data_IF_575333650234
#
_entry.id   IF_575333650234
#
_cell.length_a   1.000
_cell.length_b   1.000
_cell.length_c   1.000
_cell.angle_alpha   90.00
_cell.angle_beta   90.00
_cell.angle_gamma   90.00
#
_symmetry.space_group_name_H-M   'P 1'
#
loop_
_entity.id
_entity.type
_entity.pdbx_description
1 polymer ?
#
# COMPACT_ATOMS: atom_id res chain seq x y z
N UNK A 1 -37.51 -7.50 9.35
CA UNK A 1 -38.22 -8.33 9.86
C UNK A 1 -38.23 -8.69 11.19
N UNK A 2 -37.25 -7.97 12.31
CA UNK A 2 -37.43 -8.22 14.07
C UNK A 2 -36.47 -6.78 14.13
N UNK A 3 -37.59 -6.50 15.20
CA UNK A 3 -37.31 -4.99 16.13
C UNK A 3 -36.96 -5.38 17.13
N UNK A 4 -36.12 -4.62 18.21
CA UNK A 4 -35.63 -4.96 19.26
C UNK A 4 -36.74 -4.68 19.94
N UNK A 5 -37.80 -4.22 20.00
CA UNK A 5 -38.97 -3.80 21.16
C UNK A 5 -40.01 -4.38 20.43
N UNK A 6 -40.59 -5.73 21.61
CA UNK A 6 -41.34 -6.51 21.94
C UNK A 6 -41.14 -7.37 22.79
N UNK A 7 -42.29 -7.69 24.29
CA UNK A 7 -42.39 -8.20 25.21
C UNK A 7 -41.73 -10.00 25.00
N UNK A 8 -41.02 -10.23 25.78
CA UNK A 8 -40.40 -11.32 25.31
C UNK A 8 -39.11 -11.34 24.21
N UNK A 9 -39.14 -10.51 23.40
CA UNK A 9 -38.03 -10.79 22.10
C UNK A 9 -36.81 -11.08 22.33
N UNK A 10 -36.44 -10.89 23.66
CA UNK A 10 -34.94 -10.94 24.12
C UNK A 10 -34.75 -12.42 24.07
N UNK A 11 -35.11 -13.17 23.94
CA UNK A 11 -34.88 -14.83 23.66
C UNK A 11 -34.78 -15.11 22.44
N UNK A 12 -34.34 -14.21 21.50
CA UNK A 12 -34.42 -14.33 19.71
C UNK A 12 -32.81 -13.84 19.97
N UNK A 13 -32.38 -12.61 20.69
CA UNK A 13 -30.43 -12.29 20.86
C UNK A 13 -29.98 -13.11 22.07
N UNK A 14 -30.99 -13.95 23.00
CA UNK A 14 -29.82 -14.39 24.01
C UNK A 14 -28.79 -15.16 23.89
N UNK A 15 -27.92 -15.02 24.00
CA UNK A 15 -26.50 -15.54 23.73
C UNK A 15 -26.19 -15.80 22.72
N UNK A 16 -26.18 -15.07 21.89
CA UNK A 16 -25.73 -15.11 20.11
C UNK A 16 -24.88 -13.83 20.46
N UNK A 17 -23.68 -14.56 19.73
CA UNK A 17 -22.46 -13.17 19.19
C UNK A 17 -21.61 -13.75 18.64
N UNK A 18 -22.27 -14.43 17.60
CA UNK A 18 -21.61 -15.03 16.42
C UNK A 18 -22.15 -14.56 15.25
N UNK A 19 -23.71 -14.54 15.21
CA UNK A 19 -24.22 -14.42 13.59
C UNK A 19 -25.69 -13.47 14.04
N UNK A 20 -25.73 -12.64 13.30
CA UNK A 20 -27.03 -11.48 12.63
C UNK A 20 -28.04 -12.76 12.72
N UNK A 21 -27.59 -13.65 11.54
CA UNK A 21 -28.41 -14.24 10.56
C UNK A 21 -28.81 -15.37 11.72
N UNK A 22 -28.30 -16.16 12.61
CA UNK A 22 -29.23 -16.70 13.63
C UNK A 22 -30.34 -16.26 14.56
N UNK A 23 -30.12 -15.00 14.53
CA UNK A 23 -31.24 -14.32 15.12
C UNK A 23 -32.95 -13.88 14.57
N UNK A 24 -31.90 -14.39 13.12
CA UNK A 24 -32.91 -13.89 11.99
C UNK A 24 -33.55 -15.24 11.74
N UNK A 25 -32.65 -16.20 11.80
CA UNK A 25 -33.22 -18.07 11.44
C UNK A 25 -34.44 -18.37 12.84
N UNK A 26 -33.30 -18.33 14.26
CA UNK A 26 -34.64 -18.09 15.22
C UNK A 26 -36.19 -17.72 15.18
N UNK A 27 -35.90 -16.07 14.80
CA UNK A 27 -37.49 -15.23 14.07
C UNK A 27 -38.22 -16.07 13.35
N UNK A 28 -37.76 -16.63 12.52
CA UNK A 28 -38.46 -17.48 11.38
C UNK A 28 -39.40 -18.55 11.99
N UNK A 29 -38.30 -19.15 12.39
CA UNK A 29 -38.43 -20.59 12.98
C UNK A 29 -39.94 -20.25 14.53
N UNK A 30 -39.81 -19.12 14.86
CA UNK A 30 -40.60 -18.97 15.70
C UNK A 30 -42.16 -18.52 15.04
N UNK A 31 -42.06 -17.87 14.02
CA UNK A 31 -43.03 -17.47 12.87
C UNK A 31 -43.79 -18.78 12.56
N UNK A 32 -42.99 -19.58 12.04
CA UNK A 32 -43.48 -20.81 11.67
C UNK A 32 -44.33 -21.73 13.02
N UNK A 33 -43.70 -22.15 13.91
CA UNK A 33 -44.46 -22.03 15.05
C UNK A 33 -45.83 -21.74 15.35
N UNK A 34 -45.75 -20.69 15.10
CA UNK A 34 -47.36 -19.65 15.35
C UNK A 34 -47.84 -19.76 14.30
N UNK A 35 -47.61 -20.09 13.30
CA UNK A 35 -48.25 -20.18 11.95
C UNK A 35 -48.26 -18.80 11.21
N UNK A 36 -47.69 -17.94 11.24
CA UNK A 36 -47.26 -16.78 10.83
C UNK A 36 -48.56 -15.76 11.73
N UNK A 37 -48.86 -15.69 12.62
CA UNK A 37 -49.78 -15.45 13.42
C UNK A 37 -49.62 -13.71 13.56
N UNK A 38 -49.89 -12.82 12.72
CA UNK A 38 -49.67 -11.48 13.26
C UNK A 38 -49.45 -10.75 14.75
N UNK A 39 -50.61 -10.94 15.57
CA UNK A 39 -50.23 -11.32 17.02
C UNK A 39 -49.22 -11.74 17.36
N UNK A 40 -49.04 -12.87 17.12
CA UNK A 40 -48.30 -13.48 18.04
C UNK A 40 -46.42 -13.01 17.28
N UNK A 41 -46.54 -12.99 16.63
CA UNK A 41 -45.06 -12.49 15.82
C UNK A 41 -45.05 -11.15 15.95
N UNK A 42 -45.95 -9.99 16.50
CA UNK A 42 -46.02 -8.99 16.62
C UNK A 42 -45.37 -8.24 17.75
N UNK A 43 -45.82 -9.21 18.83
CA UNK A 43 -45.08 -9.38 20.45
C UNK A 43 -43.98 -9.49 20.49
N UNK A 44 -43.02 -10.39 19.38
CA UNK A 44 -41.94 -10.53 19.02
C UNK A 44 -40.97 -9.52 18.56
N UNK A 45 -41.92 -8.40 17.76
CA UNK A 45 -41.46 -7.80 17.22
C UNK A 45 -40.71 -8.19 15.31
N UNK A 46 -41.62 -9.22 15.05
CA UNK A 46 -41.56 -10.00 13.63
C UNK A 46 -43.05 -9.59 13.23
N UNK A 47 -42.65 -9.21 11.77
CA UNK A 47 -43.93 -8.70 11.01
C UNK A 47 -44.09 -10.45 10.13
N UNK A 48 -45.27 -10.99 10.47
CA UNK A 48 -45.79 -12.26 10.48
C UNK A 48 -45.68 -12.16 8.50
N UNK A 49 -46.26 -11.77 8.39
CA UNK A 49 -46.22 -11.14 6.30
C UNK A 49 -44.89 -11.82 5.76
N UNK A 50 -44.00 -10.95 5.93
CA UNK A 50 -42.59 -10.70 5.39
C UNK A 50 -42.00 -11.94 5.97
N UNK A 51 -42.44 -12.81 7.42
CA UNK A 51 -41.84 -13.89 7.79
C UNK A 51 -42.32 -15.38 6.46
N UNK A 52 -43.28 -15.10 6.53
CA UNK A 52 -44.11 -16.01 5.92
C UNK A 52 -43.53 -15.90 4.01
N UNK A 53 -43.47 -14.88 3.84
CA UNK A 53 -42.55 -14.53 2.43
C UNK A 53 -40.89 -15.43 2.14
N UNK A 54 -40.56 -14.92 3.45
CA UNK A 54 -39.07 -15.59 3.22
C UNK A 54 -38.78 -17.21 3.95
N UNK A 55 -39.72 -17.43 4.04
CA UNK A 55 -40.29 -19.09 4.19
C UNK A 55 -40.76 -19.62 2.73
N UNK A 56 -41.60 -18.61 2.11
CA UNK A 56 -41.78 -19.54 0.69
C UNK A 56 -40.71 -19.18 -0.02
N UNK A 57 -39.98 -17.94 -0.42
CA UNK A 57 -38.56 -18.40 -0.85
C UNK A 57 -37.72 -19.25 -0.26
N UNK A 58 -37.32 -19.64 0.69
CA UNK A 58 -36.57 -20.42 1.23
C UNK A 58 -37.06 -21.66 0.79
N UNK A 59 -38.25 -21.97 0.54
CA UNK A 59 -39.03 -23.74 0.22
C UNK A 59 -38.47 -23.83 -1.81
N UNK A 60 -38.81 -22.63 -1.83
CA UNK A 60 -38.56 -22.13 -3.52
C UNK A 60 -36.91 -22.50 -3.75
N UNK A 61 -36.15 -22.19 -3.32
CA UNK A 61 -34.64 -22.04 -3.47
C UNK A 61 -34.37 -23.79 -3.05
N UNK A 62 -35.22 -24.54 -2.25
CA UNK A 62 -34.97 -26.03 -1.71
C UNK A 62 -35.61 -26.70 -2.90
N UNK A 63 -36.62 -26.44 -3.80
CA UNK A 63 -36.86 -26.86 -5.13
C UNK A 63 -35.81 -27.06 -5.88
N UNK A 64 -35.56 -26.24 -5.84
CA UNK A 64 -34.70 -25.30 -7.41
C UNK A 64 -33.35 -26.62 -6.89
N UNK A 65 -32.35 -26.63 -5.86
CA UNK A 65 -31.22 -26.95 -5.33
C UNK A 65 -32.00 -29.10 -5.45
N UNK A 66 -32.89 -29.19 -4.78
CA UNK A 66 -33.05 -30.40 -5.50
C UNK A 66 -32.81 -30.83 -6.87
N UNK A 67 -34.14 -29.93 -7.56
CA UNK A 67 -34.17 -30.23 -9.05
C UNK A 67 -32.35 -30.15 -9.62
N UNK A 68 -31.44 -29.48 -9.38
CA UNK A 68 -30.21 -29.41 -9.63
C UNK A 68 -29.09 -31.06 -9.03
N UNK A 69 -30.36 -31.56 -8.44
CA UNK A 69 -29.17 -32.77 -7.65
C UNK A 69 -28.44 -32.64 -6.10
N UNK A 70 -28.82 -31.59 -5.74
CA UNK A 70 -28.44 -31.28 -4.69
C UNK A 70 -29.25 -31.52 -3.33
N UNK A 71 -28.80 -32.27 -2.77
CA UNK A 71 -29.91 -33.34 -1.56
C UNK A 71 -29.72 -32.33 -0.59
N UNK A 72 -31.06 -32.23 0.67
CA UNK A 72 -31.18 -31.75 1.65
C UNK A 72 -30.58 -32.43 2.93
N UNK A 73 -29.72 -32.39 3.53
CA UNK A 73 -29.46 -32.70 4.61
C UNK A 73 -30.75 -32.82 6.05
N UNK A 74 -30.90 -33.94 6.41
CA UNK A 74 -32.10 -34.45 7.21
C UNK A 74 -31.55 -33.61 8.62
N UNK A 75 -30.03 -33.46 9.20
CA UNK A 75 -29.75 -32.69 10.24
C UNK A 75 -29.53 -30.72 9.90
N UNK A 76 -30.11 -30.53 10.88
CA UNK A 76 -29.58 -29.03 10.98
C UNK A 76 -27.90 -28.95 10.57
N UNK A 77 -27.60 -27.92 9.91
CA UNK A 77 -26.34 -27.65 9.84
C UNK A 77 -25.89 -27.16 10.91
N UNK A 78 -24.67 -27.04 11.18
CA UNK A 78 -23.48 -26.38 13.02
C UNK A 78 -23.51 -24.93 12.24
N UNK A 79 -23.82 -24.06 13.48
CA UNK A 79 -23.91 -22.75 13.50
C UNK A 79 -21.80 -22.32 12.66
N UNK A 80 -21.07 -23.38 12.62
CA UNK A 80 -20.05 -22.75 11.85
C UNK A 80 -20.46 -23.22 10.72
N UNK A 81 -21.06 -24.11 10.22
CA UNK A 81 -21.23 -24.71 8.54
C UNK A 81 -21.85 -23.50 7.65
N UNK A 82 -23.02 -22.29 8.47
CA UNK A 82 -23.64 -21.36 8.21
C UNK A 82 -22.19 -20.37 8.13
N UNK A 83 -22.03 -20.34 9.16
CA UNK A 83 -21.24 -18.82 9.12
C UNK A 83 -20.14 -19.11 7.87
N UNK A 84 -19.88 -20.24 7.63
CA UNK A 84 -18.67 -20.66 6.35
C UNK A 84 -19.82 -20.24 5.08
N UNK A 85 -20.62 -20.73 4.94
CA UNK A 85 -21.49 -20.49 4.04
C UNK A 85 -21.38 -19.08 3.92
N UNK A 86 -22.03 -18.20 4.57
CA UNK A 86 -21.98 -16.74 4.28
C UNK A 86 -20.45 -16.19 4.10
N UNK A 87 -19.31 -16.53 4.78
CA UNK A 87 -18.20 -16.37 3.74
C UNK A 87 -17.73 -16.63 3.08
N UNK A 88 -18.52 -17.70 2.46
CA UNK A 88 -17.91 -18.34 0.78
C UNK A 88 -18.80 -17.23 -0.39
N UNK A 89 -20.06 -17.05 0.04
CA UNK A 89 -20.83 -15.83 -1.05
C UNK A 89 -20.34 -14.37 -0.65
N UNK A 90 -19.71 -14.22 0.37
CA UNK A 90 -19.44 -12.69 1.00
C UNK A 90 -18.41 -12.49 0.89
N UNK A 91 -17.21 -13.35 0.66
CA UNK A 91 -15.41 -13.00 1.02
C UNK A 91 -14.57 -11.50 0.94
N UNK A 92 -15.83 -11.03 -0.16
CA UNK A 92 -15.31 -9.63 -0.71
C UNK A 92 -15.87 -8.42 0.56
N UNK A 93 -16.90 -9.06 1.17
CA UNK A 93 -17.48 -8.25 2.29
C UNK A 93 -16.58 -8.68 3.33
N UNK A 94 -15.24 -9.16 3.98
CA UNK A 94 -15.12 -9.70 4.90
C UNK A 94 -14.03 -7.99 5.59
N UNK A 95 -14.27 -8.06 6.36
CA UNK A 95 -13.79 -6.99 7.15
C UNK A 95 -12.81 -7.36 8.56
N UNK A 96 -11.59 -6.35 9.17
CA UNK A 96 -11.42 -6.48 10.45
C UNK A 96 -11.41 -5.16 11.33
N UNK A 97 -12.14 -5.61 11.97
CA UNK A 97 -11.97 -4.75 13.40
C UNK A 97 -10.71 -3.74 13.56
N UNK A 98 -10.52 -2.63 13.76
CA UNK A 98 -9.89 -1.30 14.03
C UNK A 98 -9.12 -1.35 15.18
N UNK A 99 -10.26 -1.80 16.22
CA UNK A 99 -9.82 -1.89 17.81
C UNK A 99 -10.90 -2.44 18.00
N UNK A 100 -10.92 -2.73 19.24
CA UNK A 100 -11.88 -3.58 20.45
C UNK A 100 -12.76 -2.39 21.17
N UNK A 101 -12.55 -1.19 20.92
CA UNK A 101 -13.46 -0.20 21.76
C UNK A 101 -14.76 0.54 20.81
N UNK A 102 -14.00 0.22 19.04
CA UNK A 102 -14.85 1.02 18.20
C UNK A 102 -15.43 -0.36 17.32
N UNK A 103 -16.74 0.08 16.34
CA UNK A 103 -17.52 -0.97 16.06
C UNK A 103 -16.80 -1.20 14.29
N UNK A 104 -15.70 -0.03 14.21
CA UNK A 104 -15.20 0.44 12.95
C UNK A 104 -14.51 -0.48 12.25
N UNK A 105 -14.35 -0.79 11.02
CA UNK A 105 -13.63 -1.96 10.24
C UNK A 105 -13.17 -1.69 9.24
N UNK A 106 -12.04 -1.72 8.54
CA UNK A 106 -11.23 -1.87 7.19
C UNK A 106 -11.95 -3.10 6.29
N UNK A 107 -12.68 -2.95 5.37
CA UNK A 107 -12.99 -4.41 4.39
C UNK A 107 -12.08 -4.42 3.51
N UNK A 108 -12.11 -5.54 2.95
CA UNK A 108 -11.84 -5.92 1.36
C UNK A 108 -12.03 -4.94 0.79
N UNK A 109 -10.91 -4.70 -0.74
CA UNK A 109 -11.24 -3.28 -1.20
C UNK A 109 -11.20 -2.07 -1.23
N UNK A 110 -9.91 -1.99 0.23
CA UNK A 110 -9.69 -0.85 0.87
C UNK A 110 -11.13 0.22 1.68
N UNK A 111 -12.43 -0.40 1.93
CA UNK A 111 -13.59 0.77 1.97
C UNK A 111 -13.18 0.48 3.68
N UNK A 112 -14.02 1.65 3.72
CA UNK A 112 -13.80 1.36 5.98
C UNK A 112 -15.58 1.95 6.64
N UNK A 113 -16.00 1.01 7.27
CA UNK A 113 -17.15 1.07 7.18
C UNK A 113 -17.43 0.99 8.95
N UNK A 114 -18.75 0.78 9.87
CA UNK A 114 -18.91 0.27 10.87
C UNK A 114 -20.06 -0.94 11.14
N UNK A 115 -20.09 -1.34 11.96
CA UNK A 115 -21.17 -2.38 12.65
C UNK A 115 -22.20 -1.77 12.59
N UNK A 116 -23.37 -2.14 12.08
CA UNK A 116 -24.68 -1.86 12.48
C UNK A 116 -25.02 -1.66 14.25
N UNK A 117 -25.65 -0.66 14.71
CA UNK A 117 -25.57 -0.31 16.53
C UNK A 117 -26.61 -2.15 16.55
N UNK A 118 -27.45 -2.46 16.08
CA UNK A 118 -28.09 -3.45 16.23
C UNK A 118 -27.51 -4.92 16.02
N UNK A 119 -26.81 -5.26 15.47
CA UNK A 119 -25.80 -6.30 15.40
C UNK A 119 -25.19 -7.03 17.11
N UNK A 120 -25.45 -8.00 16.95
CA UNK A 120 -24.92 -8.92 17.94
C UNK A 120 -24.06 -9.44 17.94
N UNK A 121 -23.31 -9.14 16.93
CA UNK A 121 -21.70 -9.33 16.74
C UNK A 121 -20.71 -8.23 16.89
N UNK A 122 -20.31 -8.08 18.01
CA UNK A 122 -19.56 -7.29 19.07
C UNK A 122 -17.84 -7.58 18.77
N UNK A 123 -17.75 -8.37 19.93
CA UNK A 123 -16.55 -8.87 20.23
C UNK A 123 -15.55 -9.45 19.75
N UNK A 124 -15.74 -9.36 18.27
CA UNK A 124 -15.43 -10.51 17.02
C UNK A 124 -14.48 -9.35 16.28
N UNK A 125 -13.24 -9.87 16.06
CA UNK A 125 -12.11 -9.39 15.18
C UNK A 125 -12.19 -9.43 14.28
N UNK A 126 -12.57 -10.09 13.13
CA UNK A 126 -13.08 -10.15 11.61
C UNK A 126 -14.16 -11.27 11.80
N UNK A 127 -15.04 -10.43 10.81
CA UNK A 127 -16.23 -10.30 10.21
C UNK A 127 -16.69 -10.40 8.58
N UNK A 128 -17.61 -10.93 8.33
CA UNK A 128 -18.27 -10.53 7.03
C UNK A 128 -19.86 -10.13 6.87
N UNK A 129 -19.82 -9.13 6.31
CA UNK A 129 -21.25 -8.39 6.15
C UNK A 129 -22.46 -9.07 4.93
N UNK A 130 -23.43 -9.60 5.44
CA UNK A 130 -24.30 -9.73 4.60
C UNK A 130 -24.99 -8.85 3.33
N UNK A 131 -24.76 -7.37 4.36
CA UNK A 131 -25.26 -6.41 3.61
C UNK A 131 -24.20 -5.25 3.57
N UNK A 132 -24.28 -4.50 2.70
CA UNK A 132 -23.06 -3.04 3.22
C UNK A 132 -24.00 -1.87 2.74
N UNK A 133 -24.63 -1.29 3.35
CA UNK A 133 -25.63 0.41 2.98
C UNK A 133 -24.30 1.43 3.14
N UNK A 134 -24.63 1.65 2.05
CA UNK A 134 -23.71 3.33 2.14
C UNK A 134 -24.91 4.60 2.48
N UNK A 135 -24.49 5.23 3.20
CA UNK A 135 -24.75 6.70 4.01
C UNK A 135 -24.36 7.61 3.73
N UNK A 136 -24.93 8.54 2.91
CA UNK A 136 -24.21 10.05 2.69
C UNK A 136 -24.67 11.02 3.92
N UNK A 137 -23.22 11.26 4.32
CA UNK A 137 -23.11 12.64 5.34
C UNK A 137 -23.33 14.11 4.33
N UNK A 138 -23.80 14.75 5.51
CA UNK A 138 -23.83 16.15 5.37
C UNK A 138 -22.48 17.08 4.49
N UNK A 139 -21.37 16.41 4.87
CA UNK A 139 -20.30 16.49 4.11
C UNK A 139 -20.04 16.51 2.95
N UNK A 140 -20.45 14.90 2.41
CA UNK A 140 -20.07 14.64 0.93
C UNK A 140 -19.65 13.11 0.65
N UNK A 141 -19.17 12.74 2.50
CA UNK A 141 -18.82 11.48 2.66
C UNK A 141 -19.88 10.98 3.09
N UNK A 142 -19.32 9.49 2.32
CA UNK A 142 -20.17 8.29 2.54
C UNK A 142 -19.53 7.51 3.29
N UNK A 143 -20.49 6.80 4.71
CA UNK A 143 -20.40 5.76 5.00
C UNK A 143 -20.89 4.88 4.98
N UNK A 144 -20.43 3.50 4.67
CA UNK A 144 -20.70 2.06 4.75
C UNK A 144 -21.14 1.68 6.09
N UNK A 145 -22.44 1.06 6.39
CA UNK A 145 -22.57 0.38 7.78
C UNK A 145 -22.67 -0.92 6.55
N UNK A 146 -22.50 -1.87 7.76
CA UNK A 146 -22.16 -3.45 7.85
C UNK A 146 -23.43 -3.87 8.62
N UNK A 147 -24.22 -4.67 7.75
CA UNK A 147 -25.40 -5.60 8.28
C UNK A 147 -25.52 -6.92 8.03
N UNK A 148 -26.41 -7.83 8.70
CA UNK A 148 -26.05 -9.23 8.59
C UNK A 148 -24.85 -9.69 9.03
N UNK A 149 -24.66 -8.95 10.14
CA UNK A 149 -22.84 -9.71 10.23
C UNK A 149 -22.68 -10.84 10.76
N UNK A 150 -21.74 -11.67 10.40
CA UNK A 150 -21.31 -12.93 10.87
C UNK A 150 -19.55 -13.09 10.78
N UNK A 151 -19.41 -13.35 12.45
CA UNK A 151 -18.15 -13.30 12.86
C UNK A 151 -17.45 -14.67 12.21
N UNK A 152 -15.86 -14.50 11.46
CA UNK A 152 -15.57 -15.37 10.99
C UNK A 152 -14.18 -15.62 11.78
N UNK A 153 -13.46 -17.44 11.17
CA UNK A 153 -12.60 -17.46 12.16
C UNK A 153 -11.43 -17.66 10.83
N UNK A 154 -9.86 -16.94 11.25
CA UNK A 154 -8.51 -16.63 10.04
C UNK A 154 -8.77 -18.01 9.70
N UNK A 155 -8.42 -19.45 10.43
CA UNK A 155 -8.29 -20.57 9.76
C UNK A 155 -9.55 -21.34 8.85
N UNK A 156 -10.62 -20.39 8.69
CA UNK A 156 -11.16 -20.97 7.82
C UNK A 156 -11.10 -20.18 6.56
N UNK A 157 -10.20 -18.83 6.40
CA UNK A 157 -9.87 -18.10 5.17
C UNK A 157 -8.84 -18.97 4.77
N UNK A 158 -7.82 -19.63 5.75
CA UNK A 158 -6.87 -20.48 5.02
C UNK A 158 -7.15 -21.36 4.64
N UNK A 159 -8.59 -22.15 5.08
CA UNK A 159 -8.68 -23.78 4.67
C UNK A 159 -9.70 -23.35 3.41
N UNK A 160 -10.55 -22.02 3.16
CA UNK A 160 -10.82 -22.09 2.28
C UNK A 160 -10.94 -21.24 0.54
N UNK A 161 -9.66 -20.36 1.11
CA UNK A 161 -9.17 -19.65 0.55
C UNK A 161 -7.53 -19.16 -0.10
N UNK A 162 -6.73 -20.52 0.35
CA UNK A 162 -5.21 -20.23 0.50
C UNK A 162 -4.56 -19.51 -0.40
N UNK A 163 -5.15 -19.33 -1.83
CA UNK A 163 -4.00 -18.63 -2.47
C UNK A 163 -4.35 -16.93 -2.83
N UNK A 164 -5.33 -16.52 -1.48
CA UNK A 164 -5.80 -15.31 -1.38
C UNK A 164 -4.55 -14.50 -0.60
N UNK A 165 -3.97 -15.26 0.01
CA UNK A 165 -3.31 -14.98 1.51
C UNK A 165 -1.75 -14.35 0.07
N UNK A 166 -0.96 -13.48 0.95
CA UNK A 166 -0.04 -12.71 0.81
C UNK A 166 0.47 -12.32 1.85
N UNK A 167 1.98 -12.86 1.78
CA UNK A 167 2.85 -12.68 3.51
C UNK A 167 4.32 -11.70 2.69
N UNK A 168 4.58 -10.30 3.31
CA UNK A 168 5.50 -10.05 3.21
C UNK A 168 6.45 -10.47 4.55
N UNK A 169 7.71 -10.17 4.93
CA UNK A 169 8.87 -10.02 5.51
C UNK A 169 9.66 -9.80 5.43
N UNK A 170 10.68 -8.93 5.90
CA UNK A 170 12.08 -8.25 6.10
C UNK A 170 11.97 -7.23 6.00
N UNK A 171 12.76 -6.30 5.63
CA UNK A 171 12.85 -4.54 5.61
C UNK A 171 11.99 -3.92 4.63
N UNK A 172 11.43 -2.95 4.99
CA UNK A 172 10.53 -1.90 3.95
C UNK A 172 11.07 -0.26 4.65
N UNK A 173 10.76 0.14 3.50
CA UNK A 173 10.90 1.97 3.89
C UNK A 173 9.37 2.08 4.13
N UNK A 174 9.31 2.86 4.91
CA UNK A 174 8.08 3.71 5.47
C UNK A 174 7.93 4.86 5.48
N UNK A 175 6.96 6.01 4.43
CA UNK A 175 7.48 6.63 3.26
C UNK A 175 7.11 8.29 4.82
N UNK A 176 5.64 7.87 5.46
CA UNK A 176 5.68 8.76 6.47
C UNK A 176 6.66 9.44 7.53
N UNK A 177 7.56 8.14 8.10
CA UNK A 177 8.26 8.51 8.70
C UNK A 177 10.14 8.19 7.81
N UNK A 178 9.87 8.53 6.67
CA UNK A 178 11.42 8.11 6.50
C UNK A 178 12.17 7.91 6.79
N UNK A 179 11.64 6.35 6.93
CA UNK A 179 12.95 5.44 7.47
C UNK A 179 12.79 4.05 7.11
N UNK A 180 13.51 2.95 7.12
CA UNK A 180 13.57 1.29 7.31
C UNK A 180 12.84 1.07 8.36
N UNK A 181 12.29 0.06 7.95
CA UNK A 181 11.84 -0.73 9.26
C UNK A 181 11.83 -1.95 8.81
N UNK A 182 11.52 -2.75 9.87
CA UNK A 182 11.11 -4.38 10.19
C UNK A 182 9.64 -4.42 10.25
N UNK A 183 8.96 -5.14 8.93
CA UNK A 183 7.18 -5.43 8.99
C UNK A 183 7.50 -6.94 8.17
N UNK A 184 6.33 -7.50 8.63
CA UNK A 184 5.82 -8.80 8.56
C UNK A 184 4.08 -8.73 8.69
N UNK A 185 4.13 -8.52 7.98
CA UNK A 185 2.84 -8.52 7.35
C UNK A 185 1.85 -9.11 6.64
N UNK A 186 1.05 -9.78 7.21
CA UNK A 186 -0.17 -11.10 6.15
C UNK A 186 -1.06 -10.56 5.76
N UNK A 187 -1.76 -10.53 4.59
CA UNK A 187 -3.30 -9.83 4.31
C UNK A 187 -3.68 -11.14 3.55
N UNK A 188 -5.43 -11.17 3.68
CA UNK A 188 -6.13 -11.89 2.72
C UNK A 188 -6.46 -10.61 1.45
N UNK A 189 -6.10 -10.92 0.77
CA UNK A 189 -6.21 -10.09 -0.99
C UNK A 189 -5.58 -8.67 -0.31
N UNK A 190 -6.54 -7.57 -0.18
CA UNK A 190 -5.54 -6.51 0.31
C UNK A 190 -6.13 -6.03 1.75
N UNK A 191 -6.90 -6.91 2.05
CA UNK A 191 -6.96 -6.67 3.54
C UNK A 191 -5.76 -6.97 4.73
N UNK A 192 -5.11 -6.36 5.73
CA UNK A 192 -4.46 -6.47 6.59
C UNK A 192 -4.65 -7.39 7.72
N UNK A 193 -4.39 -8.71 7.86
CA UNK A 193 -5.22 -9.38 8.64
C UNK A 193 -3.87 -9.10 10.27
N UNK A 194 -2.51 -9.19 9.48
CA UNK A 194 -1.48 -9.18 10.62
C UNK A 194 -0.64 -8.21 10.35
N UNK A 195 -0.12 -7.21 10.78
CA UNK A 195 1.07 -6.28 10.70
C UNK A 195 1.63 -5.95 11.80
N UNK A 196 3.07 -6.25 11.73
CA UNK A 196 4.11 -6.18 13.21
C UNK A 196 5.42 -5.05 12.82
N UNK A 197 5.27 -3.77 13.31
CA UNK A 197 6.20 -3.40 12.91
C UNK A 197 7.50 -2.90 13.86
N UNK A 198 8.64 -3.39 13.18
CA UNK A 198 10.24 -2.99 14.31
C UNK A 198 11.04 -2.29 13.82
N UNK A 199 11.93 -1.98 14.59
CA UNK A 199 12.77 -1.12 14.51
C UNK A 199 13.55 -1.47 13.24
N UNK A 200 14.15 -1.35 12.43
CA UNK A 200 15.61 -2.27 11.64
C UNK A 200 16.97 -1.85 12.26
N UNK A 201 17.90 -2.83 12.44
CA UNK A 201 18.95 -2.72 12.30
C UNK A 201 20.25 -1.99 11.36
N UNK A 202 20.93 -1.14 11.49
CA UNK A 202 21.54 -0.82 10.35
C UNK A 202 22.61 -1.61 10.01
N UNK A 203 22.89 -1.88 8.59
CA UNK A 203 23.99 -2.65 7.68
C UNK A 203 23.58 -2.54 5.95
N UNK A 204 23.98 -3.60 5.22
CA UNK A 204 23.63 -3.71 4.21
C UNK A 204 22.03 -3.90 3.46
N UNK A 205 21.53 -4.69 4.14
CA UNK A 205 20.69 -4.76 3.55
C UNK A 205 19.75 -3.61 4.07
N UNK A 206 19.80 -2.71 5.21
CA UNK A 206 18.92 -2.00 5.84
C UNK A 206 19.34 -0.30 4.30
N UNK A 207 20.67 -0.20 4.38
CA UNK A 207 21.06 0.21 2.66
C UNK A 207 20.14 0.14 1.72
N UNK A 208 20.17 -0.74 1.04
CA UNK A 208 19.27 -1.49 0.28
C UNK A 208 18.09 -1.04 -0.31
N UNK A 209 17.71 -1.30 1.07
CA UNK A 209 16.21 -0.95 1.55
C UNK A 209 16.03 0.52 0.97
N UNK A 210 16.28 1.04 1.87
CA UNK A 210 16.45 2.52 1.55
C UNK A 210 16.87 3.37 -0.22
N UNK A 211 18.19 2.47 -0.41
CA UNK A 211 18.45 3.02 -1.83
C UNK A 211 17.62 2.62 -2.96
N UNK A 212 16.85 1.06 -2.48
CA UNK A 212 15.78 0.89 -3.58
C UNK A 212 14.29 1.86 -3.49
N UNK A 213 14.23 2.27 -2.07
CA UNK A 213 13.17 3.05 -1.95
C UNK A 213 13.39 4.41 -2.59
N UNK A 214 14.32 4.79 -3.10
CA UNK A 214 14.75 5.75 -4.14
C UNK A 214 14.84 5.58 -5.43
N UNK A 215 15.01 4.62 -5.69
CA UNK A 215 15.00 4.28 -7.15
C UNK A 215 13.95 3.77 -7.74
N UNK A 216 12.60 3.51 -6.70
CA UNK A 216 11.39 3.31 -6.43
C UNK A 216 10.27 4.65 -6.79
N UNK A 217 11.29 5.52 -6.42
CA UNK A 217 10.39 7.41 -6.56
C UNK A 217 9.86 7.17 -5.20
N UNK A 218 9.94 6.28 -3.90
CA UNK A 218 9.11 6.57 -3.08
C UNK A 218 10.27 7.49 -2.08
N UNK A 219 10.98 7.83 -2.34
CA UNK A 219 11.81 9.35 -1.40
C UNK A 219 12.49 9.54 -2.62
N UNK A 220 12.82 10.65 -2.37
CA UNK A 220 13.78 11.72 -3.28
C UNK A 220 15.08 10.99 -3.36
N UNK A 221 16.09 11.59 -3.89
CA UNK A 221 17.56 11.34 -3.81
C UNK A 221 18.22 12.12 -2.71
N UNK A 222 19.01 11.69 -1.70
CA UNK A 222 19.45 12.40 -0.34
C UNK A 222 20.47 13.17 -0.40
N UNK A 223 21.11 14.24 -0.16
CA UNK A 223 22.56 14.33 -0.59
C UNK A 223 22.12 15.24 -1.70
N UNK A 224 21.45 15.33 -2.37
CA UNK A 224 21.43 15.80 -4.26
C UNK A 224 21.63 17.35 -4.45
N UNK A 225 22.70 17.87 -4.72
CA UNK A 225 22.66 19.10 -5.17
C UNK A 225 23.27 19.72 -6.79
N UNK A 226 23.34 20.67 -6.85
CA UNK A 226 23.73 21.08 -8.16
C UNK A 226 24.54 20.92 -8.99
N UNK A 227 25.40 20.74 -7.45
CA UNK A 227 26.96 20.49 -8.30
C UNK A 227 27.26 19.23 -8.54
N UNK A 228 26.62 18.30 -7.80
CA UNK A 228 26.37 16.76 -8.34
C UNK A 228 25.57 16.72 -10.18
N UNK A 229 24.68 17.54 -9.86
CA UNK A 229 24.54 17.27 -11.51
C UNK A 229 25.13 18.13 -12.52
N UNK A 230 26.04 18.99 -12.22
CA UNK A 230 26.96 19.28 -12.99
C UNK A 230 28.26 18.79 -13.34
N UNK A 231 28.29 17.89 -12.21
CA UNK A 231 29.35 16.68 -12.51
C UNK A 231 29.45 15.68 -13.32
N UNK A 232 27.75 15.22 -13.18
CA UNK A 232 27.68 14.20 -14.03
C UNK A 232 27.25 14.39 -15.64
N UNK A 233 26.77 15.81 -15.59
CA UNK A 233 26.97 16.72 -17.14
C UNK A 233 27.82 16.55 -17.90
N UNK A 234 29.06 16.78 -17.08
CA UNK A 234 30.31 16.49 -17.70
C UNK A 234 31.03 15.67 -17.64
N UNK A 235 30.60 14.22 -16.75
CA UNK A 235 30.86 12.62 -17.03
C UNK A 235 30.15 12.37 -18.24
N UNK A 236 28.71 12.55 -19.17
CA UNK A 236 28.39 12.69 -20.07
C UNK A 236 28.66 13.14 -21.39
N UNK A 237 29.23 14.21 -20.76
CA UNK A 237 30.30 15.65 -22.23
C UNK A 237 31.41 14.59 -22.44
N UNK A 238 32.38 13.87 -21.01
CA UNK A 238 33.57 13.43 -22.04
C UNK A 238 33.38 12.10 -22.39
N UNK A 239 31.87 11.46 -21.89
CA UNK A 239 31.87 10.37 -22.71
C UNK A 239 31.26 10.35 -24.52
N UNK A 240 30.79 11.51 -24.32
CA UNK A 240 30.30 11.49 -25.77
C UNK A 240 31.32 11.93 -26.61
N UNK A 241 32.46 12.12 -26.43
CA UNK A 241 33.85 13.32 -27.19
C UNK A 241 34.43 11.45 -26.93
N UNK A 242 34.04 10.13 -26.78
CA UNK A 242 34.51 9.25 -27.57
C UNK A 242 36.23 8.38 -27.03
N UNK A 243 36.83 9.31 -25.89
CA UNK A 243 37.91 8.59 -25.41
C UNK A 243 37.90 7.99 -24.00
N UNK A 244 38.32 7.43 -24.13
CA UNK A 244 38.44 6.00 -23.32
C UNK A 244 37.01 5.24 -22.67
N UNK A 245 37.88 4.64 -21.54
CA UNK A 245 36.34 3.63 -21.07
C UNK A 245 35.80 4.46 -19.58
N UNK A 246 35.14 5.36 -20.00
CA UNK A 246 34.03 6.45 -19.05
C UNK A 246 32.84 5.55 -18.51
N UNK A 247 31.99 5.37 -17.13
CA UNK A 247 31.16 4.57 -16.81
C UNK A 247 30.05 5.45 -17.18
N UNK A 248 28.85 4.70 -17.49
CA UNK A 248 27.89 5.01 -17.47
C UNK A 248 26.97 5.44 -15.96
N UNK A 249 26.14 6.44 -16.10
CA UNK A 249 25.60 6.84 -15.11
C UNK A 249 23.87 6.37 -15.27
N UNK A 250 23.79 4.99 -15.43
CA UNK A 250 22.80 4.32 -15.45
C UNK A 250 21.93 3.49 -14.11
N UNK A 251 20.72 2.98 -14.13
CA UNK A 251 20.28 2.54 -13.12
C UNK A 251 20.99 1.26 -11.81
N UNK A 252 22.15 1.13 -12.82
CA UNK A 252 23.45 -0.26 -12.02
C UNK A 252 24.32 0.92 -11.34
N UNK A 253 25.15 1.93 -11.84
CA UNK A 253 25.75 3.22 -11.04
C UNK A 253 24.56 4.13 -9.98
N UNK A 254 23.77 4.30 -10.16
CA UNK A 254 22.70 4.61 -9.69
C UNK A 254 22.40 3.79 -7.96
N UNK A 255 21.79 2.78 -7.89
CA UNK A 255 21.69 1.79 -7.26
C UNK A 255 23.54 1.60 -6.06
N UNK A 256 24.63 1.46 -6.74
CA UNK A 256 26.11 1.46 -6.29
C UNK A 256 25.76 2.48 -5.46
N UNK A 257 26.10 3.68 -6.04
CA UNK A 257 26.14 5.05 -5.04
C UNK A 257 25.08 4.70 -4.01
N UNK A 258 23.60 4.76 -4.46
CA UNK A 258 22.89 4.90 -3.14
C UNK A 258 23.25 4.01 -1.96
N UNK A 259 23.06 2.48 -2.71
CA UNK A 259 24.02 1.75 -1.03
C UNK A 259 25.14 2.11 -1.04
N UNK A 260 25.79 2.65 -0.86
CA UNK A 260 27.68 2.89 -0.34
C UNK A 260 27.25 4.43 0.55
N UNK A 261 26.34 5.11 -0.19
CA UNK A 261 25.87 6.44 0.91
C UNK A 261 24.82 6.65 1.52
N UNK A 262 23.62 5.15 1.61
CA UNK A 262 23.16 4.80 2.81
C UNK A 262 23.57 4.16 3.98
N UNK A 263 25.13 3.85 3.25
CA UNK A 263 25.65 2.89 4.30
C UNK A 263 25.34 3.62 6.53
N UNK A 264 25.39 1.95 6.59
CA UNK A 264 25.05 2.62 8.26
C UNK A 264 23.71 3.56 8.33
N UNK A 265 22.57 4.07 7.60
CA UNK A 265 21.80 4.56 7.25
C UNK A 265 20.71 4.27 7.66
N UNK A 266 19.73 4.22 8.75
CA UNK A 266 18.26 3.66 8.84
C UNK A 266 17.31 4.77 8.57
N UNK A 267 17.54 6.01 8.29
CA UNK A 267 16.31 7.24 7.79
C UNK A 267 16.98 7.71 6.49
N UNK A 268 16.08 8.27 5.71
CA UNK A 268 16.60 9.38 5.08
C UNK A 268 17.03 10.47 5.23
N UNK A 269 17.39 11.15 6.32
CA UNK A 269 17.40 12.18 7.35
C UNK A 269 19.53 11.99 7.57
N UNK A 270 19.52 10.75 7.65
CA UNK A 270 21.19 10.71 8.14
C UNK A 270 21.65 10.50 6.80
N UNK A 271 21.11 9.77 5.60
CA UNK A 271 21.88 9.71 4.56
C UNK A 271 21.67 10.95 3.92
N UNK A 272 20.95 11.75 3.75
CA UNK A 272 21.20 13.33 3.53
C UNK A 272 22.23 14.02 4.06
N UNK A 273 22.63 13.66 5.05
CA UNK A 273 23.82 14.22 5.74
C UNK A 273 25.37 13.90 4.79
N UNK A 274 24.83 13.19 4.44
CA UNK A 274 26.30 12.28 3.16
C UNK A 274 25.89 12.89 1.76
N UNK A 275 27.08 13.87 1.15
CA UNK A 275 26.99 14.41 -0.03
C UNK A 275 26.63 13.47 -1.10
N UNK A 276 25.52 13.92 -2.19
CA UNK A 276 25.48 12.52 -2.66
C UNK A 276 26.60 12.72 -3.89
N UNK A 277 27.30 13.69 -4.25
CA UNK A 277 28.07 14.30 -5.09
C UNK A 277 29.85 13.87 -4.50
N UNK A 278 29.96 13.50 -3.23
CA UNK A 278 30.89 12.67 -2.92
C UNK A 278 30.66 11.42 -3.06
N UNK A 279 29.81 10.72 -2.75
CA UNK A 279 29.61 9.19 -2.95
C UNK A 279 29.62 8.91 -4.80
N UNK A 280 29.11 9.95 -5.47
CA UNK A 280 29.34 10.02 -7.18
C UNK A 280 30.88 9.91 -7.60
N UNK A 281 31.80 11.07 -6.79
CA UNK A 281 32.88 10.84 -7.07
C UNK A 281 34.22 9.56 -6.17
N UNK A 282 33.51 8.83 -5.56
CA UNK A 282 34.00 8.01 -4.90
C UNK A 282 33.51 6.67 -5.51
N UNK A 283 32.71 6.60 -6.56
CA UNK A 283 31.84 5.76 -7.54
C UNK A 283 32.41 5.83 -8.95
N UNK A 284 33.32 7.00 -9.11
CA UNK A 284 33.59 6.83 -10.67
C UNK A 284 35.73 7.11 -10.24
N UNK A 285 35.76 7.01 -8.64
CA UNK A 285 37.29 6.91 -8.57
C UNK A 285 37.80 7.91 -8.64
N UNK A 286 39.11 7.83 -7.82
CA UNK A 286 39.74 9.16 -7.68
C UNK A 286 40.65 9.72 -9.07
N UNK A 287 40.99 8.72 -9.60
CA UNK A 287 41.70 9.33 -10.85
C UNK A 287 40.76 9.31 -11.94
N UNK A 288 39.90 8.72 -12.12
CA UNK A 288 38.92 8.92 -13.33
C UNK A 288 38.68 10.44 -12.83
N UNK A 289 38.04 10.58 -11.33
CA UNK A 289 37.75 11.94 -11.53
C UNK A 289 38.87 13.34 -11.43
N UNK A 290 39.72 13.13 -11.22
CA UNK A 290 40.62 13.86 -11.41
C UNK A 290 40.81 13.86 -13.11
N UNK A 291 40.77 12.97 -13.85
CA UNK A 291 41.15 13.09 -15.28
C UNK A 291 39.99 13.61 -15.60
N UNK A 292 38.50 13.81 -14.90
CA UNK A 292 37.44 14.42 -15.34
C UNK A 292 37.59 15.94 -15.19
N UNK A 293 38.34 16.16 -14.18
CA UNK A 293 38.58 17.92 -13.96
C UNK A 293 39.36 18.30 -14.59
N UNK A 294 40.21 17.66 -15.56
CA UNK A 294 41.14 18.63 -16.44
C UNK A 294 40.73 18.15 -17.83
N UNK A 295 40.14 16.97 -17.97
CA UNK A 295 39.21 17.04 -19.47
C UNK A 295 38.02 18.19 -19.82
N UNK A 296 37.26 18.72 -18.75
CA UNK A 296 35.98 19.18 -18.59
C UNK A 296 36.47 19.90 -17.10
N UNK A 297 36.78 20.72 -17.19
CA UNK A 297 37.26 21.68 -16.40
C UNK A 297 36.13 22.89 -16.38
N UNK A 298 35.11 22.88 -14.74
CA UNK A 298 34.45 23.69 -14.31
C UNK A 298 34.03 25.34 -14.77
N UNK A 299 35.80 25.73 -14.44
CA UNK A 299 35.83 27.20 -15.18
C UNK A 299 37.22 26.75 -16.07
N UNK A 300 37.27 27.81 -17.11
CA UNK A 300 38.42 27.81 -18.06
C UNK A 300 38.65 29.17 -18.31
N UNK A 301 40.27 29.79 -18.04
CA UNK A 301 41.05 31.14 -17.83
C UNK A 301 40.98 31.74 -19.29
N UNK A 302 40.84 33.32 -19.51
CA UNK A 302 40.53 33.83 -20.66
C UNK A 302 41.53 34.53 -20.73
N UNK A 303 42.30 34.79 -22.17
CA UNK A 303 43.87 35.78 -22.09
C UNK A 303 43.49 37.39 -21.40
N UNK A 304 42.68 38.08 -20.65
CA UNK A 304 42.97 39.09 -19.72
C UNK A 304 43.19 38.58 -18.22
N UNK A 305 43.38 37.16 -18.09
CA UNK A 305 43.44 36.82 -16.66
C UNK A 305 42.39 36.04 -15.72
N UNK A 306 40.68 36.22 -16.66
CA UNK A 306 39.82 36.36 -16.04
C UNK A 306 39.09 35.11 -16.12
N UNK A 307 38.15 34.22 -15.35
CA UNK A 307 38.01 32.69 -15.39
C UNK A 307 36.42 32.72 -15.98
N UNK A 308 35.99 32.51 -17.03
CA UNK A 308 34.47 31.95 -17.66
C UNK A 308 34.46 30.67 -16.85
N UNK A 309 32.88 30.13 -17.09
CA UNK A 309 31.64 29.14 -16.48
C UNK A 309 32.01 28.32 -17.55
N UNK A 310 32.00 27.20 -18.13
CA UNK A 310 31.77 26.04 -18.52
C UNK A 310 30.70 25.49 -18.58
N UNK A 311 29.53 25.69 -19.69
CA UNK A 311 28.08 24.98 -19.48
C UNK A 311 28.31 23.77 -20.43
N UNK A 312 28.10 22.75 -19.78
CA UNK A 312 28.20 21.38 -20.76
C UNK A 312 26.83 21.09 -20.95
N UNK A 313 26.88 21.22 -22.58
CA UNK A 313 25.37 20.47 -22.99
C UNK A 313 25.39 18.86 -22.94
N UNK A 314 24.08 18.86 -24.02
CA UNK A 314 23.50 17.05 -24.08
C UNK A 314 24.91 16.71 -25.24
N UNK A 315 25.36 15.66 -25.36
CA UNK A 315 26.21 15.23 -26.19
C UNK A 315 28.15 15.71 -26.44
N UNK A 316 28.12 16.24 -27.23
CA UNK A 316 29.67 16.96 -27.10
C UNK A 316 30.18 18.06 -26.80
N UNK A 317 28.97 18.90 -26.80
CA UNK A 317 29.06 20.71 -26.44
C UNK A 317 29.60 21.04 -25.13
N UNK A 318 30.54 21.57 -24.96
CA UNK A 318 30.87 22.83 -24.19
C UNK A 318 31.15 24.24 -24.97
N UNK A 319 30.24 25.61 -23.74
CA UNK A 319 30.17 26.48 -24.15
C UNK A 319 30.41 27.42 -23.00
N UNK A 320 30.83 28.28 -23.28
CA UNK A 320 31.52 30.04 -22.48
C UNK A 320 30.25 31.10 -22.87
N UNK A 321 29.93 31.61 -21.53
CA UNK A 321 29.28 32.64 -21.58
C UNK A 321 30.29 34.24 -21.24
N UNK A 322 31.05 35.06 -22.20
CA UNK A 322 32.08 36.00 -21.60
C UNK A 322 31.28 36.94 -22.41
N UNK A 323 31.89 38.72 -21.98
CA UNK A 323 31.48 39.50 -22.27
C UNK A 323 32.65 39.74 -23.48
N UNK A 324 32.32 40.33 -25.01
CA UNK A 324 33.13 40.83 -26.22
C UNK A 324 34.52 41.11 -25.73
N UNK A 325 34.08 42.17 -24.56
CA UNK A 325 36.13 42.46 -23.86
C UNK A 325 36.77 41.57 -23.48
N UNK A 326 36.15 40.51 -23.06
CA UNK A 326 36.88 39.53 -22.40
C UNK A 326 37.84 38.41 -23.35
N UNK A 327 37.19 38.68 -24.29
CA UNK A 327 37.80 37.57 -25.72
C UNK A 327 38.86 38.24 -25.99
N UNK A 328 39.30 39.59 -26.55
CA UNK A 328 40.58 40.26 -26.54
C UNK A 328 41.51 39.41 -26.26
N UNK A 329 42.04 39.44 -27.73
CA UNK A 329 43.66 38.48 -28.12
C UNK A 329 43.30 37.13 -28.31
N UNK A 330 41.88 36.52 -28.45
CA UNK A 330 42.23 35.46 -28.92
C UNK A 330 42.32 35.37 -29.79
N UNK A 331 43.42 34.55 -30.60
CA UNK A 331 43.58 34.27 -32.04
C UNK A 331 42.89 32.96 -32.97
N UNK A 332 42.54 32.17 -31.55
CA UNK A 332 41.55 30.90 -32.26
C UNK A 332 40.91 30.51 -30.75
N UNK A 333 39.73 29.88 -31.03
CA UNK A 333 38.98 28.93 -29.87
C UNK A 333 39.41 28.67 -29.02
N UNK A 334 39.12 28.88 -27.68
CA UNK A 334 39.75 28.09 -26.62
C UNK A 334 39.28 26.55 -26.50
N UNK A 335 40.40 25.84 -26.05
CA UNK A 335 39.90 23.95 -26.35
C UNK A 335 40.21 23.66 -24.98
N UNK A 336 38.86 22.93 -25.04
CA UNK A 336 39.24 21.87 -23.59
C UNK A 336 39.08 20.40 -24.01
N UNK A 337 39.13 19.49 -23.28
CA UNK A 337 39.32 17.75 -23.54
C UNK A 337 40.51 16.95 -24.26
N UNK A 338 41.56 17.95 -23.80
CA UNK A 338 42.70 17.44 -24.19
C UNK A 338 43.19 18.25 -25.55
N UNK A 339 42.43 19.19 -25.73
CA UNK A 339 42.78 20.67 -27.20
C UNK A 339 41.60 20.05 -27.97
N UNK A 340 40.56 18.88 -28.50
CA UNK A 340 39.95 18.54 -29.07
C UNK A 340 38.74 18.97 -29.75
N UNK A 341 38.11 20.06 -28.34
CA UNK A 341 36.63 20.56 -28.33
C UNK A 341 37.17 21.73 -28.24
N UNK A 342 36.46 22.88 -29.00
CA UNK A 342 36.46 23.92 -29.14
C UNK A 342 35.14 24.23 -28.11
N UNK A 343 35.70 25.39 -27.10
CA UNK A 343 34.08 25.72 -26.62
C UNK A 343 33.97 27.72 -26.47
#
# INVERSE_FOLDING_TARGET
>A
MAGRKGEGAEILWEAEEESDLFVWLRALRFAEKERFHPGACGRMGIHGGAAREAAAVRDRLLHIAQGIGLKAEEKPATGEKLRRCVLAGFSDHLGRRLDGGTLRCVLVGGRRGTIARESVVRDRPLVVAGELKEIGRTDGEVEVILGLVTAVEEKWLREMFPQDFSEKRGLDFEENGRKVVRLDRIRFRDLVLEEKRREAEAGAEAAATLAQAVVDGRCAWPGWSPEAELFLGRLEAVRGWGEGEWPAWDEGAKRLVLETQCEGCLTWRQANETSALSAIREWLGKEKAAKLEALAPERMSLPGGKSAKVKYGKGRDAVISARIQDLYGLKKLPVIGGGKVAV
#
